data_IF_547813609838
#
_entry.id   IF_547813609838
#
_cell.length_a   1.000
_cell.length_b   1.000
_cell.length_c   1.000
_cell.angle_alpha   90.00
_cell.angle_beta   90.00
_cell.angle_gamma   90.00
#
_symmetry.space_group_name_H-M   'P 1'
#
loop_
_entity.id
_entity.type
_entity.pdbx_description
1 polymer ?
#
# COMPACT_ATOMS: atom_id res chain seq x y z
N UNK A 1 -28.57 6.82 10.75
CA UNK A 1 -27.42 6.72 9.82
C UNK A 1 -26.60 5.32 10.18
N UNK A 2 -26.58 5.06 9.35
CA UNK A 2 -26.22 3.13 8.68
C UNK A 2 -25.39 2.51 10.00
N UNK A 3 -24.44 3.13 10.62
CA UNK A 3 -23.37 2.83 12.07
C UNK A 3 -24.47 2.61 12.91
N UNK A 4 -25.61 3.49 12.94
CA UNK A 4 -26.11 3.40 14.21
C UNK A 4 -27.48 1.85 14.07
N UNK A 5 -27.58 1.59 13.17
CA UNK A 5 -28.68 0.72 12.24
C UNK A 5 -27.56 -0.46 12.61
N UNK A 6 -26.69 -0.22 12.36
CA UNK A 6 -25.37 -1.89 12.49
C UNK A 6 -24.93 -1.73 13.68
N UNK A 7 -24.77 -0.62 14.56
CA UNK A 7 -24.46 -0.77 16.54
C UNK A 7 -23.22 -0.84 15.95
N UNK A 8 -22.51 -0.26 15.00
CA UNK A 8 -20.87 -0.28 14.81
C UNK A 8 -20.48 0.82 15.84
N UNK A 9 -19.19 0.25 16.43
CA UNK A 9 -18.94 1.36 16.91
C UNK A 9 -17.55 2.33 16.72
N UNK A 10 -17.45 2.04 15.70
CA UNK A 10 -16.40 2.89 14.72
C UNK A 10 -17.04 2.76 12.90
N UNK A 11 -17.00 3.95 12.22
CA UNK A 11 -16.89 4.16 10.81
C UNK A 11 -15.91 4.96 10.20
N UNK A 12 -15.27 4.10 9.19
CA UNK A 12 -14.29 4.35 8.67
C UNK A 12 -14.58 4.80 7.01
N UNK A 13 -14.55 5.83 6.67
CA UNK A 13 -14.52 6.10 4.89
C UNK A 13 -12.81 6.42 4.70
N UNK A 14 -12.43 5.84 3.63
CA UNK A 14 -11.37 5.21 2.72
C UNK A 14 -11.45 6.24 1.60
N UNK A 15 -10.81 6.78 0.62
CA UNK A 15 -10.30 7.10 -0.51
C UNK A 15 -9.98 5.97 -1.40
N UNK A 16 -10.61 5.29 -2.49
CA UNK A 16 -10.43 4.16 -3.37
C UNK A 16 -9.34 4.10 -3.82
N UNK A 17 -8.09 3.17 -3.52
CA UNK A 17 -7.30 2.99 -3.98
C UNK A 17 -7.33 1.72 -5.04
N UNK A 18 -6.84 2.43 -6.21
CA UNK A 18 -6.70 1.09 -7.50
C UNK A 18 -5.04 0.76 -8.10
N UNK A 19 -5.14 -0.17 -8.35
CA UNK A 19 -3.53 -0.46 -9.14
C UNK A 19 -3.63 -0.28 -10.04
N UNK A 20 -4.28 -0.23 -11.15
CA UNK A 20 -3.73 0.34 -12.40
C UNK A 20 -4.95 1.47 -13.29
N UNK A 21 -4.61 1.93 -14.25
CA UNK A 21 -5.06 2.93 -14.99
C UNK A 21 -6.49 2.66 -15.38
N UNK A 22 -6.45 1.23 -15.94
CA UNK A 22 -8.23 0.83 -16.09
C UNK A 22 -8.82 0.49 -14.73
N UNK A 23 -8.74 0.19 -13.93
CA UNK A 23 -9.28 0.73 -12.80
C UNK A 23 -9.65 2.06 -12.03
N UNK A 24 -8.59 2.61 -12.70
CA UNK A 24 -9.17 4.19 -12.31
C UNK A 24 -10.37 4.91 -12.74
N UNK A 25 -10.31 4.76 -13.91
CA UNK A 25 -11.73 4.92 -14.53
C UNK A 25 -13.25 4.53 -14.18
N UNK A 26 -13.12 3.46 -13.85
CA UNK A 26 -13.76 2.88 -13.07
C UNK A 26 -14.31 3.23 -12.08
N UNK A 27 -13.45 2.80 -10.72
CA UNK A 27 -13.42 3.02 -9.12
C UNK A 27 -12.97 4.63 -8.59
N UNK A 28 -12.88 5.33 -9.35
CA UNK A 28 -12.40 6.26 -8.30
C UNK A 28 -13.83 7.33 -9.13
N UNK A 29 -13.89 7.89 -7.63
CA UNK A 29 -14.75 9.39 -7.92
C UNK A 29 -14.54 10.72 -8.79
N UNK A 30 -15.58 11.13 -9.55
CA UNK A 30 -14.83 12.42 -10.31
C UNK A 30 -15.07 13.45 -9.78
N UNK A 31 -14.76 13.70 -8.57
CA UNK A 31 -14.60 14.57 -7.75
C UNK A 31 -13.25 14.62 -7.00
N UNK A 32 -11.97 15.41 -7.87
CA UNK A 32 -10.75 15.64 -7.03
C UNK A 32 -10.37 15.12 -5.78
N UNK A 33 -11.04 16.24 -4.89
CA UNK A 33 -11.20 16.32 -3.85
C UNK A 33 -11.21 14.62 -3.07
N UNK A 34 -11.92 13.84 -3.30
CA UNK A 34 -12.49 12.38 -2.99
C UNK A 34 -11.11 11.68 -3.67
N UNK A 35 -10.09 11.97 -4.57
CA UNK A 35 -9.25 11.27 -5.56
C UNK A 35 -8.28 11.21 -4.19
N UNK A 36 -7.14 9.98 -4.26
CA UNK A 36 -5.81 9.75 -3.62
C UNK A 36 -4.97 10.16 -4.65
N UNK A 37 -5.72 10.33 -6.12
CA UNK A 37 -4.19 10.66 -7.32
C UNK A 37 -4.47 11.86 -7.68
N UNK A 38 -3.10 12.60 -8.56
CA UNK A 38 -2.94 13.29 -8.56
C UNK A 38 -3.49 13.24 -10.56
N UNK A 39 -3.94 14.00 -11.34
CA UNK A 39 -4.19 14.08 -12.33
C UNK A 39 -2.58 14.67 -13.09
N UNK A 40 -2.04 13.84 -13.32
CA UNK A 40 -0.56 13.96 -14.55
C UNK A 40 -0.54 14.32 -15.76
N UNK A 41 -0.70 15.36 -15.88
CA UNK A 41 -0.45 16.11 -17.13
C UNK A 41 0.59 15.76 -18.00
N UNK A 42 1.88 15.60 -17.60
CA UNK A 42 2.85 15.46 -18.20
C UNK A 42 4.04 14.06 -18.66
N UNK A 43 3.25 12.71 -17.77
CA UNK A 43 3.95 11.58 -18.27
C UNK A 43 2.17 10.72 -18.43
N UNK A 44 2.24 11.39 -19.84
CA UNK A 44 1.44 10.01 -21.01
C UNK A 44 1.88 8.85 -21.63
N UNK A 45 2.23 8.56 -20.03
CA UNK A 45 2.26 6.67 -20.22
C UNK A 45 0.93 6.19 -19.72
N UNK A 46 0.61 5.09 -20.41
CA UNK A 46 -0.84 4.38 -20.01
C UNK A 46 -0.60 3.78 -18.65
N UNK A 47 0.16 4.09 -17.62
CA UNK A 47 -0.14 3.27 -16.27
C UNK A 47 0.60 4.06 -15.12
N UNK A 48 0.88 5.63 -15.04
CA UNK A 48 1.18 5.92 -14.13
C UNK A 48 -0.05 7.19 -13.19
N UNK A 49 -0.96 6.45 -12.39
CA UNK A 49 -1.41 7.03 -11.14
C UNK A 49 -0.65 7.63 -10.10
N UNK A 50 -0.81 8.74 -10.06
CA UNK A 50 0.60 9.04 -8.93
C UNK A 50 -0.23 9.43 -7.97
N UNK A 51 0.00 8.59 -6.75
CA UNK A 51 -0.49 9.81 -5.52
C UNK A 51 0.08 10.73 -5.30
N UNK A 52 -1.30 11.65 -4.43
CA UNK A 52 -1.06 13.21 -3.78
C UNK A 52 0.01 13.10 -2.79
N UNK A 53 1.10 13.59 -2.98
CA UNK A 53 2.03 13.53 -2.15
C UNK A 53 3.17 12.46 -1.72
N UNK A 54 3.01 11.54 -2.41
CA UNK A 54 3.99 10.03 -2.41
C UNK A 54 5.44 11.06 -2.64
N UNK A 55 6.25 9.94 -1.50
CA UNK A 55 7.37 10.52 -2.10
C UNK A 55 8.29 9.56 -2.75
N UNK A 56 9.09 10.12 -3.59
CA UNK A 56 10.17 9.19 -4.46
C UNK A 56 10.54 7.97 -3.86
N UNK A 57 10.89 8.10 -2.60
CA UNK A 57 12.06 6.85 -2.31
C UNK A 57 11.60 6.88 -0.76
N UNK A 58 11.95 5.06 -0.06
CA UNK A 58 11.22 4.98 1.11
C UNK A 58 9.90 4.73 1.23
N UNK A 59 9.94 3.89 2.36
CA UNK A 59 8.83 2.78 2.86
C UNK A 59 8.47 2.85 4.08
N UNK A 60 7.95 3.44 5.04
CA UNK A 60 8.49 2.93 6.79
C UNK A 60 7.53 1.73 7.35
N UNK A 61 6.70 1.10 6.36
CA UNK A 61 6.21 0.13 6.12
C UNK A 61 7.33 -1.48 6.37
N UNK A 62 8.22 -1.27 5.34
CA UNK A 62 9.27 -2.12 5.56
C UNK A 62 9.91 -1.96 6.13
N UNK A 63 9.70 -1.60 7.71
CA UNK A 63 10.47 -1.71 8.87
C UNK A 63 9.97 -2.07 10.21
N UNK A 64 8.45 -2.19 10.05
CA UNK A 64 7.59 -2.68 11.14
C UNK A 64 6.86 -3.69 10.72
N UNK A 65 6.46 -3.88 9.38
CA UNK A 65 5.71 -4.83 9.04
C UNK A 65 5.69 -5.67 8.14
N UNK A 66 5.56 -6.91 8.05
CA UNK A 66 5.65 -8.63 6.79
C UNK A 66 4.17 -8.82 6.70
N UNK A 67 3.98 -9.64 5.82
CA UNK A 67 3.04 -10.20 5.63
C UNK A 67 3.65 -11.59 5.45
N UNK A 68 2.85 -12.91 6.10
CA UNK A 68 3.14 -14.55 6.23
C UNK A 68 1.89 -14.99 5.25
N UNK A 69 1.86 -15.68 4.51
CA UNK A 69 1.10 -16.53 3.94
C UNK A 69 0.82 -17.57 4.47
N UNK A 70 -0.29 -18.11 4.08
CA UNK A 70 -0.58 -19.84 4.78
C UNK A 70 0.22 -20.72 4.44
N UNK A 71 1.10 -20.85 3.20
CA UNK A 71 2.22 -21.89 3.32
C UNK A 71 3.58 -21.25 3.65
N UNK A 72 3.49 -20.13 4.38
CA UNK A 72 4.84 -19.87 4.63
C UNK A 72 5.62 -19.03 4.35
N UNK A 73 5.19 -18.43 2.78
CA UNK A 73 6.22 -17.38 2.27
C UNK A 73 5.47 -15.93 2.63
N UNK A 74 7.42 -15.56 2.96
CA UNK A 74 7.38 -14.46 3.53
C UNK A 74 6.47 -12.89 2.50
N UNK A 75 6.51 -12.19 2.50
CA UNK A 75 6.09 -11.08 1.63
C UNK A 75 6.34 -9.69 2.30
N UNK A 76 7.28 -8.42 1.57
CA UNK A 76 7.65 -7.67 2.16
C UNK A 76 6.39 -6.95 2.62
N UNK A 77 5.23 -6.62 2.30
CA UNK A 77 4.09 -6.22 2.69
C UNK A 77 3.11 -6.24 2.27
N UNK A 78 1.43 -6.30 2.78
CA UNK A 78 0.11 -6.82 2.58
C UNK A 78 -0.21 -7.03 0.71
N UNK A 79 0.74 -5.52 0.45
CA UNK A 79 0.61 -5.19 -0.92
C UNK A 79 0.45 -6.21 -2.04
N UNK A 80 1.96 -6.67 -1.58
CA UNK A 80 2.29 -8.09 -2.66
C UNK A 80 1.29 -9.28 -1.93
N UNK A 81 0.50 -9.79 -3.02
CA UNK A 81 -0.56 -10.09 -2.51
C UNK A 81 -0.39 -11.76 -3.20
N UNK A 82 0.75 -11.87 -4.17
CA UNK A 82 1.01 -12.78 -4.94
C UNK A 82 2.40 -13.27 -4.51
N UNK A 83 2.98 -12.92 -3.87
CA UNK A 83 4.19 -13.09 -3.24
C UNK A 83 5.44 -13.01 -4.30
N UNK A 84 5.24 -12.03 -4.89
CA UNK A 84 6.19 -11.77 -6.36
C UNK A 84 7.55 -11.65 -5.50
N UNK A 85 7.78 -11.00 -4.81
CA UNK A 85 8.74 -10.27 -4.22
C UNK A 85 9.22 -11.22 -2.69
N UNK A 86 9.50 -12.61 -2.91
CA UNK A 86 9.55 -13.43 -1.71
C UNK A 86 10.17 -12.87 -0.89
N UNK A 87 10.44 -13.06 0.32
CA UNK A 87 11.50 -12.84 1.59
C UNK A 87 12.07 -13.98 2.12
N UNK A 88 11.41 -14.97 1.79
CA UNK A 88 12.00 -16.47 2.42
C UNK A 88 10.63 -17.25 2.92
N UNK A 89 10.78 -18.57 3.62
CA UNK A 89 10.12 -19.76 4.04
C UNK A 89 9.98 -19.64 5.79
N UNK A 90 8.46 -19.21 6.03
CA UNK A 90 8.95 -19.48 7.63
C UNK A 90 8.53 -20.70 7.98
N UNK A 91 7.99 -21.56 7.70
CA UNK A 91 8.00 -23.11 7.58
C UNK A 91 8.95 -24.23 7.49
N UNK A 92 10.06 -23.22 6.39
CA UNK A 92 11.04 -24.31 5.93
C UNK A 92 12.22 -23.98 7.21
N UNK A 93 12.37 -24.26 7.91
CA UNK A 93 13.51 -24.29 8.83
C UNK A 93 14.19 -22.62 8.96
N UNK A 94 13.38 -21.88 8.41
CA UNK A 94 14.43 -20.73 8.86
C UNK A 94 13.49 -19.34 10.03
N UNK A 95 13.97 -18.83 11.01
CA UNK A 95 13.76 -18.28 12.03
C UNK A 95 13.09 -17.12 11.06
N UNK A 96 11.72 -16.63 11.39
CA UNK A 96 11.24 -14.83 10.84
C UNK A 96 12.47 -13.93 11.04
N UNK A 97 12.92 -13.39 12.08
CA UNK A 97 13.79 -13.18 12.80
C UNK A 97 15.29 -12.99 11.23
N UNK A 98 15.59 -14.66 10.68
CA UNK A 98 16.91 -14.86 9.89
C UNK A 98 16.39 -14.12 8.53
N UNK A 99 14.66 -14.58 8.58
CA UNK A 99 14.17 -13.59 7.34
C UNK A 99 14.04 -12.18 7.03
N UNK A 100 13.68 -11.63 8.11
CA UNK A 100 13.23 -10.25 8.59
C UNK A 100 15.17 -9.36 8.29
N UNK A 101 16.17 -9.75 8.88
CA UNK A 101 17.48 -9.52 8.39
C UNK A 101 18.23 -9.91 7.26
N UNK A 102 17.13 -11.21 6.75
CA UNK A 102 18.29 -11.42 5.62
C UNK A 102 18.20 -10.87 4.48
N UNK A 103 19.17 -11.29 3.51
CA UNK A 103 19.70 -10.85 2.30
C UNK A 103 18.26 -10.19 1.30
N UNK A 104 17.70 -11.04 0.84
CA UNK A 104 16.15 -10.20 0.11
C UNK A 104 15.27 -9.24 0.73
N UNK A 105 15.24 -8.87 2.07
CA UNK A 105 14.61 -7.64 2.96
C UNK A 105 16.24 -6.58 2.99
N UNK A 106 16.59 -6.87 3.03
CA UNK A 106 17.71 -5.76 2.62
C UNK A 106 18.19 -4.68 1.81
N UNK A 107 17.93 -6.03 0.57
CA UNK A 107 18.17 -5.59 -0.88
C UNK A 107 16.58 -5.06 -1.62
N UNK A 108 15.91 -5.26 -0.51
CA UNK A 108 14.22 -4.77 -1.17
C UNK A 108 13.87 -3.55 -0.51
N UNK A 109 14.38 -3.62 0.46
CA UNK A 109 14.68 -2.38 1.20
C UNK A 109 15.83 -0.83 0.84
N UNK A 110 16.87 -1.75 0.37
CA UNK A 110 17.73 -0.68 -0.49
C UNK A 110 16.71 -0.26 -1.91
N UNK A 111 16.43 -1.21 -2.54
CA UNK A 111 15.92 -1.07 -3.67
C UNK A 111 14.43 0.16 -3.52
N UNK A 112 14.11 0.26 -2.72
CA UNK A 112 12.47 1.22 -2.24
C UNK A 112 13.51 2.47 -1.64
N UNK A 113 14.57 2.95 -0.84
CA UNK A 113 15.20 3.83 -0.65
C UNK A 113 15.77 4.24 -1.86
N UNK A 114 16.70 3.69 -2.80
CA UNK A 114 17.14 4.42 -4.07
C UNK A 114 15.70 5.23 -4.40
N UNK A 115 14.87 3.82 -5.07
CA UNK A 115 13.64 4.52 -6.16
C UNK A 115 12.58 3.76 -5.60
N UNK A 116 11.64 3.98 -5.27
CA UNK A 116 10.15 3.16 -4.82
C UNK A 116 9.53 3.10 -5.74
N UNK A 117 9.35 4.21 -7.32
CA UNK A 117 8.85 3.69 -8.50
C UNK A 117 9.56 2.79 -9.20
N UNK A 118 10.42 2.27 -8.92
CA UNK A 118 11.10 0.85 -9.58
C UNK A 118 10.09 -0.26 -9.08
N UNK A 119 9.20 -0.23 -8.13
CA UNK A 119 9.02 -1.77 -8.04
C UNK A 119 7.05 -1.19 -8.25
N UNK A 120 6.48 -1.76 -9.43
CA UNK A 120 5.53 -1.56 -9.79
C UNK A 120 3.96 -1.58 -8.78
N UNK A 121 3.82 -2.43 -7.58
CA UNK A 121 3.15 -2.53 -6.57
C UNK A 121 3.51 -1.26 -5.39
N UNK A 122 4.64 -0.32 -5.89
CA UNK A 122 5.09 0.55 -4.49
C UNK A 122 4.90 1.69 -5.69
N UNK A 123 4.73 1.93 -6.65
CA UNK A 123 4.37 2.78 -7.71
C UNK A 123 3.03 3.78 -7.33
N UNK A 124 2.15 3.10 -7.07
CA UNK A 124 0.99 3.55 -6.73
C UNK A 124 0.14 3.72 -5.43
N UNK A 125 1.35 2.62 -4.53
CA UNK A 125 0.77 2.65 -3.24
C UNK A 125 0.77 3.87 -2.14
N UNK A 126 -0.03 3.90 -1.56
CA UNK A 126 -0.59 4.78 -0.68
C UNK A 126 -0.06 4.71 0.56
N UNK A 127 0.57 3.96 1.55
CA UNK A 127 1.24 3.61 2.26
C UNK A 127 2.64 3.51 2.70
N UNK A 128 2.92 3.78 4.10
CA UNK A 128 4.07 3.89 4.03
C UNK A 128 4.52 5.37 4.50
N UNK A 129 4.05 6.10 3.97
CA UNK A 129 4.53 7.89 4.63
C UNK A 129 2.82 8.11 5.56
N UNK A 130 3.56 9.45 6.12
CA UNK A 130 2.51 10.19 6.91
C UNK A 130 1.82 10.47 5.82
N UNK A 131 0.84 10.49 4.96
CA UNK A 131 0.05 11.73 4.46
C UNK A 131 -1.39 11.12 4.91
N UNK A 132 -2.35 11.89 4.57
CA UNK A 132 -3.52 12.82 4.17
C UNK A 132 -4.80 12.41 3.87
N UNK A 133 -4.16 10.57 3.36
CA UNK A 133 -5.45 10.23 2.53
C UNK A 133 -5.98 9.21 2.95
N UNK A 134 -6.18 9.32 4.76
CA UNK A 134 -7.67 8.66 5.06
C UNK A 134 -8.53 9.82 5.45
N UNK A 135 -9.32 10.65 4.93
CA UNK A 135 -10.51 11.35 5.17
C UNK A 135 -11.28 10.33 6.36
N UNK A 136 -10.52 9.75 7.37
CA UNK A 136 -10.86 8.94 8.53
C UNK A 136 -11.79 10.16 9.16
N UNK A 137 -13.44 10.52 8.80
CA UNK A 137 -14.33 10.83 9.56
C UNK A 137 -14.82 10.24 10.85
N UNK A 138 -14.14 9.80 12.19
CA UNK A 138 -14.53 8.89 13.11
C UNK A 138 -16.11 9.36 13.17
N UNK A 139 -16.93 9.21 13.10
CA UNK A 139 -18.39 9.03 13.49
C UNK A 139 -18.51 8.54 14.76
N UNK A 140 -18.17 9.07 15.72
CA UNK A 140 -18.50 8.58 17.31
C UNK A 140 -19.82 9.49 17.15
N UNK A 141 -21.07 8.38 17.23
CA UNK A 141 -22.05 8.77 17.85
C UNK A 141 -22.02 8.81 19.18
N UNK A 142 -22.52 10.11 19.67
CA UNK A 142 -23.21 10.13 21.15
C UNK A 142 -24.61 10.13 20.71
#
# INVERSE_FOLDING_TARGET
>A
ALSHELRADKFLVKTAQVYGADDAATFLPEEELYRRYEDSPEEKGDDDLRVKGQPATGCKVLWYSSMVNWNGDVAPCCFDKDVDFSMGDAFNGQTFADIWQGTPYKKFRQRILDDRRSVDMCRNCSEGYRGMFSLVKELTGN
#
